data_IF_561169273957
#
_entry.id   IF_561169273957
#
_cell.length_a   1.000
_cell.length_b   1.000
_cell.length_c   1.000
_cell.angle_alpha   90.00
_cell.angle_beta   90.00
_cell.angle_gamma   90.00
#
_symmetry.space_group_name_H-M   'P 1'
#
loop_
_entity.id
_entity.type
_entity.pdbx_description
1 polymer ?
#
# COMPACT_ATOMS: atom_id res chain seq x y z
N UNK A 1 -7.11 8.60 4.13
CA UNK A 1 -6.69 10.08 4.31
C UNK A 1 -7.36 10.68 5.17
N UNK A 2 -6.14 12.12 5.51
CA UNK A 2 -6.24 12.58 7.25
C UNK A 2 -5.58 13.75 6.93
N UNK A 3 -7.09 15.11 6.83
CA UNK A 3 -6.32 16.66 6.87
C UNK A 3 -7.12 17.18 7.52
N UNK A 4 -6.57 18.76 7.99
CA UNK A 4 -7.20 19.73 9.10
C UNK A 4 -8.38 20.26 8.18
N UNK A 5 -9.37 20.48 8.44
CA UNK A 5 -10.95 21.28 8.20
C UNK A 5 -10.80 22.36 8.80
N UNK A 6 -11.04 23.51 8.10
CA UNK A 6 -11.36 24.64 8.87
C UNK A 6 -12.75 25.11 7.75
N UNK A 7 -13.77 25.73 9.18
CA UNK A 7 -15.05 26.01 9.20
C UNK A 7 -15.63 27.37 9.85
N UNK A 8 -16.88 28.34 9.63
CA UNK A 8 -17.10 29.18 10.77
C UNK A 8 -18.08 28.46 11.40
N UNK A 9 -18.05 28.72 12.70
CA UNK A 9 -19.06 28.10 13.27
C UNK A 9 -19.81 29.43 13.33
N UNK A 10 -21.72 28.76 14.64
CA UNK A 10 -22.49 30.10 14.61
C UNK A 10 -22.45 31.42 14.94
N UNK A 11 -21.17 31.59 15.68
CA UNK A 11 -21.03 32.95 15.81
C UNK A 11 -20.11 33.89 14.75
N UNK A 12 -19.64 33.41 14.02
CA UNK A 12 -18.50 33.55 12.89
C UNK A 12 -17.13 33.42 13.40
N UNK A 13 -17.00 32.78 14.04
CA UNK A 13 -15.04 32.29 14.50
C UNK A 13 -14.75 31.24 13.42
N UNK A 14 -13.63 31.53 13.10
CA UNK A 14 -12.64 30.48 12.33
C UNK A 14 -12.38 29.62 12.85
N UNK A 15 -12.85 27.68 12.85
CA UNK A 15 -12.54 26.92 14.07
C UNK A 15 -11.60 25.74 12.99
N UNK A 16 -10.91 25.72 13.42
CA UNK A 16 -9.88 23.93 12.73
C UNK A 16 -10.14 22.92 13.49
N UNK A 17 -10.35 21.63 12.71
CA UNK A 17 -10.57 19.96 13.39
C UNK A 17 -10.00 19.18 12.62
N UNK A 18 -9.17 18.23 13.28
CA UNK A 18 -8.54 17.31 12.04
C UNK A 18 -9.66 16.32 11.35
N UNK A 19 -9.83 15.85 10.42
CA UNK A 19 -10.93 15.09 9.95
C UNK A 19 -10.28 13.50 8.94
N UNK A 20 -10.83 12.91 8.92
CA UNK A 20 -10.72 11.65 8.76
C UNK A 20 -11.75 11.14 7.47
N UNK A 21 -11.36 10.19 6.57
CA UNK A 21 -12.21 9.63 5.70
C UNK A 21 -11.33 8.51 4.83
N UNK A 22 -11.85 7.28 4.61
CA UNK A 22 -10.84 6.12 3.45
C UNK A 22 -11.71 6.51 2.01
N UNK A 23 -11.20 5.97 1.55
CA UNK A 23 -11.31 5.64 -0.10
C UNK A 23 -11.47 4.17 -0.29
N UNK A 24 -12.35 3.58 -0.59
CA UNK A 24 -12.37 2.19 -1.39
C UNK A 24 -11.72 1.58 -2.81
N UNK A 25 -11.83 0.95 -2.95
CA UNK A 25 -11.07 0.01 -4.34
C UNK A 25 -12.24 0.93 -5.66
N UNK A 26 -13.71 1.04 -5.18
CA UNK A 26 -14.65 2.25 -5.46
C UNK A 26 -14.55 3.16 -6.14
N UNK A 27 -13.44 3.99 -5.57
CA UNK A 27 -13.44 5.13 -5.26
C UNK A 27 -14.38 6.06 -4.85
N UNK A 28 -15.09 5.35 -3.74
CA UNK A 28 -16.04 5.94 -2.84
C UNK A 28 -15.33 6.33 -1.64
N UNK A 29 -15.87 7.58 -1.25
CA UNK A 29 -15.49 8.28 0.06
C UNK A 29 -16.03 7.61 1.16
N UNK A 30 -15.55 7.47 2.53
CA UNK A 30 -16.53 7.09 3.43
C UNK A 30 -17.41 8.50 4.13
N UNK A 31 -18.23 8.07 5.01
CA UNK A 31 -18.36 9.42 5.52
C UNK A 31 -17.58 9.85 6.58
N UNK A 32 -17.31 11.53 6.64
CA UNK A 32 -16.09 12.38 7.25
C UNK A 32 -16.40 12.21 8.24
N UNK A 33 -15.02 11.79 9.04
CA UNK A 33 -15.17 11.69 10.66
C UNK A 33 -14.24 12.88 11.32
N UNK A 34 -15.19 13.43 12.09
CA UNK A 34 -14.11 14.83 12.64
C UNK A 34 -13.37 14.17 14.03
N UNK A 35 -12.20 14.19 14.26
CA UNK A 35 -11.31 13.43 15.07
C UNK A 35 -10.85 14.29 16.55
N UNK A 36 -11.16 15.74 16.24
CA UNK A 36 -10.36 16.23 17.21
C UNK A 36 -11.67 17.52 17.12
N UNK A 37 -11.23 18.08 18.79
CA UNK A 37 -12.23 19.19 18.93
C UNK A 37 -12.07 20.55 17.73
N UNK A 38 -12.97 20.80 17.72
CA UNK A 38 -12.81 22.24 17.07
C UNK A 38 -12.04 23.15 17.70
N UNK A 39 -10.85 23.55 17.65
CA UNK A 39 -10.26 24.89 17.88
C UNK A 39 -10.23 25.77 17.34
N UNK A 40 -11.05 26.81 17.85
CA UNK A 40 -10.29 28.43 17.15
C UNK A 40 -8.93 28.62 16.89
N UNK A 41 -8.82 29.11 15.46
CA UNK A 41 -7.84 29.48 15.15
C UNK A 41 -6.99 30.57 15.92
N UNK A 42 -7.14 31.68 16.91
CA UNK A 42 -7.09 32.52 17.89
C UNK A 42 -6.40 31.76 18.57
N UNK A 43 -6.89 30.56 18.95
CA UNK A 43 -6.77 29.77 20.34
C UNK A 43 -5.69 28.46 20.36
N UNK A 44 -5.92 28.12 19.03
CA UNK A 44 -4.87 27.30 18.69
C UNK A 44 -5.08 26.43 17.30
N UNK A 45 -3.85 25.54 16.92
CA UNK A 45 -3.90 24.65 15.65
C UNK A 45 -3.76 23.49 15.56
N UNK A 46 -4.05 22.35 14.75
CA UNK A 46 -3.00 21.09 14.63
C UNK A 46 -2.60 21.19 13.00
N UNK A 47 -1.16 20.75 13.37
CA UNK A 47 -0.48 20.37 11.67
C UNK A 47 0.81 19.53 11.55
N UNK A 48 0.76 19.25 10.73
CA UNK A 48 2.24 18.57 10.50
C UNK A 48 1.73 17.39 10.53
N UNK A 49 0.74 17.08 9.91
CA UNK A 49 -0.36 15.51 10.41
C UNK A 49 0.73 14.40 9.03
N UNK A 50 0.50 13.16 9.95
CA UNK A 50 1.24 12.21 9.40
C UNK A 50 0.19 10.60 9.75
N UNK A 51 0.22 10.14 8.81
CA UNK A 51 -0.70 8.50 9.13
C UNK A 51 0.07 7.19 8.78
N UNK A 52 0.32 6.12 9.81
CA UNK A 52 0.75 5.17 9.23
C UNK A 52 -0.78 4.25 9.35
N UNK A 53 -0.81 3.14 8.66
CA UNK A 53 -1.81 1.65 8.38
C UNK A 53 -0.81 0.54 8.61
N UNK A 54 -1.36 -0.18 9.72
CA UNK A 54 -1.14 -1.32 9.78
C UNK A 54 -2.32 -2.40 9.55
N UNK A 55 -2.57 -3.19 8.89
CA UNK A 55 -3.74 -3.85 8.37
C UNK A 55 -5.13 -3.12 7.92
N UNK A 56 -5.96 -3.01 9.35
CA UNK A 56 -7.12 -2.51 9.21
C UNK A 56 -7.13 -1.58 10.82
N UNK A 57 -5.84 -1.20 11.34
CA UNK A 57 -5.52 -0.39 11.92
C UNK A 57 -4.66 1.17 11.78
N UNK A 58 -5.11 2.21 12.24
CA UNK A 58 -4.47 3.31 11.50
C UNK A 58 -4.35 4.38 12.65
N UNK A 59 -3.27 4.51 12.74
CA UNK A 59 -2.14 5.43 13.53
C UNK A 59 -2.06 7.10 12.90
N UNK A 60 -2.65 7.94 13.65
CA UNK A 60 -2.49 9.24 13.12
C UNK A 60 -1.73 10.15 13.87
N UNK A 61 -0.69 11.06 13.59
CA UNK A 61 -0.05 11.60 14.56
C UNK A 61 -0.15 13.33 14.25
N UNK A 62 0.23 13.78 14.57
CA UNK A 62 0.48 16.23 14.58
C UNK A 62 0.89 16.83 15.86
N UNK A 63 1.00 17.84 15.36
CA UNK A 63 1.43 18.98 16.52
C UNK A 63 -0.28 19.82 16.83
N UNK A 64 0.37 19.76 18.02
CA UNK A 64 -1.20 20.33 18.17
C UNK A 64 -0.48 21.67 19.34
N UNK A 65 -1.17 22.88 18.79
CA UNK A 65 -0.87 23.95 19.28
C UNK A 65 -2.03 24.81 20.32
N UNK A 66 -1.79 24.55 21.63
CA UNK A 66 -2.44 25.53 22.37
C UNK A 66 -2.47 26.52 22.86
N UNK A 67 -3.01 28.32 22.56
CA UNK A 67 -2.57 29.19 23.30
C UNK A 67 -3.45 29.35 24.58
N UNK A 68 -4.45 28.96 24.94
CA UNK A 68 -5.44 29.16 25.95
C UNK A 68 -5.66 28.49 27.10
N UNK A 69 -4.26 27.59 27.75
CA UNK A 69 -4.74 26.42 28.49
C UNK A 69 -5.38 27.13 29.76
N UNK A 70 -6.31 26.60 30.09
CA UNK A 70 -6.90 26.81 31.45
C UNK A 70 -7.17 28.20 32.33
N UNK A 71 -7.66 29.26 31.21
CA UNK A 71 -7.97 30.57 31.33
C UNK A 71 -6.79 31.40 31.25
N UNK A 72 -5.70 30.38 31.24
CA UNK A 72 -3.80 31.64 31.24
C UNK A 72 -3.76 31.35 29.73
N UNK A 73 -2.93 32.36 29.21
CA UNK A 73 -2.08 32.46 28.54
C UNK A 73 -0.96 31.73 28.23
N UNK A 74 -1.03 30.57 27.88
CA UNK A 74 0.47 29.22 27.75
C UNK A 74 0.34 29.11 26.54
N UNK A 75 1.15 29.40 25.89
CA UNK A 75 1.88 28.80 23.89
C UNK A 75 2.31 27.66 24.37
N UNK A 76 1.50 26.49 23.96
CA UNK A 76 1.88 25.51 24.29
C UNK A 76 1.90 24.22 23.05
N UNK A 77 3.12 23.82 22.71
CA UNK A 77 2.75 22.68 21.15
C UNK A 77 3.29 21.65 21.42
N UNK A 78 2.28 20.27 21.64
CA UNK A 78 2.54 19.47 21.89
C UNK A 78 2.57 17.87 21.05
N UNK A 79 2.56 16.88 20.96
CA UNK A 79 2.51 16.04 20.03
C UNK A 79 1.54 15.10 20.73
N UNK A 80 0.10 14.99 19.87
CA UNK A 80 -0.78 14.09 19.89
C UNK A 80 -0.80 12.62 19.08
N UNK A 81 -1.16 12.01 19.63
CA UNK A 81 -1.28 10.22 18.70
C UNK A 81 -2.86 10.02 18.94
N UNK A 82 -3.74 9.56 17.99
CA UNK A 82 -4.85 9.50 17.48
C UNK A 82 -4.68 7.69 17.20
N UNK A 83 -5.16 6.80 17.66
CA UNK A 83 -5.40 5.22 17.09
C UNK A 83 -6.95 5.11 16.95
N UNK A 84 -7.24 3.88 16.49
CA UNK A 84 -8.00 3.03 15.90
C UNK A 84 -8.02 1.86 15.04
N UNK A 85 -8.60 0.88 15.85
CA UNK A 85 -9.16 -0.29 15.02
C UNK A 85 -10.29 -0.35 14.39
N UNK A 86 -10.37 -0.29 12.86
CA UNK A 86 -11.21 -0.14 11.51
C UNK A 86 -12.14 0.53 12.04
N UNK A 87 -11.93 2.01 11.94
CA UNK A 87 -12.40 3.17 12.13
C UNK A 87 -13.89 3.46 11.45
N UNK A 88 -14.90 3.07 12.02
CA UNK A 88 -16.25 3.72 10.89
C UNK A 88 -16.86 4.89 11.23
N UNK A 89 -16.76 5.26 12.57
CA UNK A 89 -17.13 6.45 13.02
C UNK A 89 -16.36 7.16 14.38
N UNK A 90 -15.98 8.64 14.12
CA UNK A 90 -15.54 9.23 15.03
C UNK A 90 -15.25 9.27 16.48
N UNK A 91 -16.28 8.12 16.96
CA UNK A 91 -16.03 7.92 18.25
C UNK A 91 -15.19 6.12 18.16
N UNK A 92 -14.91 5.83 17.16
CA UNK A 92 -14.11 4.89 17.21
C UNK A 92 -12.38 4.99 17.65
N UNK A 93 -12.43 6.54 17.67
CA UNK A 93 -10.93 6.97 17.98
C UNK A 93 -10.64 7.09 19.33
N UNK A 94 -9.38 6.71 19.24
CA UNK A 94 -8.57 7.22 21.04
C UNK A 94 -7.74 8.23 21.10
N UNK A 95 -8.01 9.06 21.26
CA UNK A 95 -6.70 10.47 21.41
C UNK A 95 -5.94 9.97 22.70
N UNK A 96 -4.64 10.40 22.57
CA UNK A 96 -3.45 10.30 23.54
C UNK A 96 -2.78 11.51 23.57
N UNK A 97 -3.22 12.75 24.04
CA UNK A 97 -2.64 13.67 24.31
C UNK A 97 -1.21 13.99 24.86
N UNK A 98 -0.47 14.71 24.10
CA UNK A 98 0.84 15.60 25.09
C UNK A 98 1.45 14.41 24.66
N UNK A 99 1.58 12.95 23.89
CA UNK A 99 2.98 11.93 23.77
C UNK A 99 4.01 13.25 23.72
N UNK A 100 4.48 13.92 23.25
CA UNK A 100 5.72 14.86 23.29
C UNK A 100 5.08 16.18 24.20
N UNK A 101 5.20 16.62 25.06
CA UNK A 101 4.69 18.14 25.46
C UNK A 101 6.20 18.86 25.56
N UNK A 102 5.66 20.60 25.57
CA UNK A 102 6.42 21.80 25.22
C UNK A 102 7.42 21.51 24.54
N UNK A 103 6.64 21.46 23.29
CA UNK A 103 7.76 21.53 22.13
C UNK A 103 8.24 22.62 21.53
N UNK A 104 9.11 23.21 21.32
CA UNK A 104 9.82 24.74 20.71
C UNK A 104 9.31 24.81 19.50
N UNK A 105 8.30 24.73 18.88
CA UNK A 105 8.02 25.11 17.45
C UNK A 105 7.32 26.29 16.86
N UNK A 106 8.12 27.06 15.99
CA UNK A 106 7.33 27.77 15.14
C UNK A 106 6.30 27.52 14.28
N UNK A 107 5.05 27.65 14.46
CA UNK A 107 4.23 26.72 13.65
C UNK A 107 3.90 27.54 12.29
N UNK A 108 4.10 26.03 11.60
CA UNK A 108 4.63 26.32 10.03
C UNK A 108 6.11 27.02 9.48
N UNK A 109 6.97 26.49 10.10
CA UNK A 109 8.28 26.57 9.14
C UNK A 109 8.95 25.11 9.91
N UNK A 110 7.88 24.30 10.32
CA UNK A 110 8.16 22.60 10.41
C UNK A 110 7.96 22.12 9.61
N UNK A 111 8.46 21.39 9.12
CA UNK A 111 7.84 19.61 8.56
C UNK A 111 6.91 18.95 9.38
N UNK A 112 6.05 18.38 8.35
CA UNK A 112 5.42 17.10 9.33
C UNK A 112 6.42 16.31 9.73
N UNK A 113 5.86 16.11 11.13
CA UNK A 113 6.12 14.88 11.85
C UNK A 113 5.80 13.74 11.18
N UNK A 114 6.93 12.49 11.49
CA UNK A 114 6.33 11.06 10.81
C UNK A 114 6.01 10.05 12.10
N UNK A 115 4.97 9.53 11.45
CA UNK A 115 4.28 7.93 12.55
C UNK A 115 4.56 6.66 12.32
N UNK A 116 4.56 5.78 13.15
CA UNK A 116 4.87 4.72 12.45
C UNK A 116 4.69 3.80 13.72
N UNK A 117 4.05 2.47 12.95
CA UNK A 117 3.70 1.53 14.40
C UNK A 117 5.35 1.09 14.44
N UNK A 118 5.13 0.51 15.94
CA UNK A 118 6.32 -0.12 16.70
C UNK A 118 5.78 -1.52 17.04
N UNK A 119 6.97 -1.96 17.83
CA UNK A 119 5.87 -3.58 18.00
C UNK A 119 5.56 -3.33 19.50
N UNK A 120 4.58 -4.48 19.71
CA UNK A 120 3.85 -4.49 21.40
C UNK A 120 3.02 -3.45 21.62
N UNK A 121 1.65 -2.80 20.83
CA UNK A 121 1.51 -1.68 20.63
C UNK A 121 2.07 -0.21 20.95
N UNK A 122 3.55 -0.47 20.24
CA UNK A 122 4.37 1.14 19.99
C UNK A 122 4.29 1.55 19.17
N UNK A 123 4.58 2.83 19.32
CA UNK A 123 4.89 3.78 18.17
C UNK A 123 6.21 4.77 18.45
N UNK A 124 6.73 4.95 16.59
CA UNK A 124 7.74 5.63 16.58
C UNK A 124 7.79 7.16 16.34
N UNK A 125 8.70 8.26 16.31
CA UNK A 125 8.14 9.03 16.31
C UNK A 125 8.94 10.05 15.09
N UNK A 126 9.31 10.48 14.05
CA UNK A 126 10.39 11.27 13.99
C UNK A 126 9.67 12.79 13.90
N UNK A 127 10.00 14.01 14.78
CA UNK A 127 9.55 15.30 14.80
C UNK A 127 10.61 16.21 14.93
N UNK A 128 10.43 17.41 14.76
CA UNK A 128 11.23 18.86 14.67
C UNK A 128 11.14 19.32 15.87
N UNK A 129 12.31 20.23 16.43
CA UNK A 129 12.25 20.59 17.70
C UNK A 129 13.23 21.69 17.98
N UNK A 130 13.15 23.18 17.84
CA UNK A 130 14.22 23.99 18.15
C UNK A 130 15.27 23.76 19.25
N UNK A 131 16.19 23.61 19.12
CA UNK A 131 17.70 23.50 19.95
C UNK A 131 18.11 24.27 20.06
N UNK A 132 18.48 24.88 21.18
CA UNK A 132 19.40 25.81 21.59
C UNK A 132 20.75 25.33 22.28
N UNK A 133 21.68 25.30 21.39
CA UNK A 133 22.65 24.84 21.92
C UNK A 133 23.71 25.31 22.96
N UNK A 134 24.84 25.29 22.90
CA UNK A 134 25.92 25.92 23.83
C UNK A 134 26.51 27.64 22.88
N UNK A 135 26.07 27.20 21.72
CA UNK A 135 26.74 28.71 21.16
C UNK A 135 25.51 29.00 20.73
N UNK A 136 24.51 29.61 21.25
CA UNK A 136 23.17 30.40 21.51
C UNK A 136 22.47 30.81 19.95
N UNK A 137 22.78 29.64 18.69
CA UNK A 137 21.91 29.56 17.67
C UNK A 137 20.75 29.07 17.95
N UNK A 138 19.83 29.24 17.58
CA UNK A 138 18.39 28.27 17.38
C UNK A 138 19.01 27.62 16.41
N UNK A 139 18.82 26.43 16.25
CA UNK A 139 18.49 25.35 15.20
C UNK A 139 17.55 24.47 15.28
N UNK A 140 16.94 24.19 13.78
CA UNK A 140 15.95 23.42 13.76
C UNK A 140 15.96 21.60 14.25
N UNK A 141 16.10 20.86 15.21
CA UNK A 141 16.86 19.80 15.23
C UNK A 141 15.46 18.88 14.61
N UNK A 142 16.16 17.57 14.40
CA UNK A 142 15.36 16.28 14.59
C UNK A 142 15.78 15.89 15.21
N UNK A 143 14.02 15.22 15.65
CA UNK A 143 14.28 14.30 17.19
C UNK A 143 13.50 13.02 17.00
N UNK A 144 14.05 11.62 17.27
CA UNK A 144 13.34 10.68 17.74
C UNK A 144 12.80 10.45 18.61
N UNK A 145 11.56 10.08 18.98
CA UNK A 145 10.93 9.20 19.95
C UNK A 145 9.90 8.00 19.78
N UNK A 146 9.88 7.25 20.86
CA UNK A 146 8.78 6.18 20.96
C UNK A 146 8.52 5.77 22.19
N UNK A 147 7.18 5.01 22.47
CA UNK A 147 6.90 4.65 23.90
C UNK A 147 5.24 3.88 22.91
N UNK A 148 4.53 3.44 24.28
CA UNK A 148 3.12 3.01 23.59
C UNK A 148 2.02 3.86 23.14
N UNK A 149 1.26 3.59 22.24
CA UNK A 149 0.28 4.22 21.96
C UNK A 149 -0.62 5.31 22.69
N UNK A 150 -1.01 3.93 23.85
CA UNK A 150 -2.08 4.85 25.26
C UNK A 150 -1.40 5.51 25.77
N UNK A 151 0.05 5.84 26.04
CA UNK A 151 0.86 6.52 26.98
C UNK A 151 0.86 7.68 26.53
N UNK A 152 0.60 8.70 27.21
CA UNK A 152 0.50 10.19 27.20
C UNK A 152 2.42 10.01 27.85
N UNK A 153 2.79 11.51 27.22
CA UNK A 153 4.70 11.81 28.15
C UNK A 153 5.45 10.24 27.93
N UNK A 154 5.97 9.85 26.89
CA UNK A 154 7.02 9.02 26.49
C UNK A 154 8.33 10.05 27.03
N UNK A 155 8.60 8.79 27.59
CA UNK A 155 10.13 9.20 28.08
C UNK A 155 11.52 9.30 27.38
N UNK A 156 11.48 8.10 26.35
CA UNK A 156 12.40 8.31 25.39
C UNK A 156 12.43 9.13 24.36
N UNK A 157 13.88 9.92 24.49
CA UNK A 157 13.39 10.73 23.43
C UNK A 157 15.13 11.11 22.99
N UNK A 158 15.33 11.07 21.22
CA UNK A 158 16.92 10.95 21.36
C UNK A 158 16.60 12.21 20.09
N UNK A 159 18.16 12.87 20.12
CA UNK A 159 18.39 14.11 18.91
C UNK A 159 18.95 13.55 18.17
N UNK A 160 18.64 13.65 16.71
CA UNK A 160 19.11 12.75 15.69
C UNK A 160 20.05 13.77 14.67
N UNK A 161 19.40 14.63 14.40
CA UNK A 161 19.70 15.51 13.43
C UNK A 161 20.08 16.77 13.41
N UNK A 162 20.89 17.42 13.11
CA UNK A 162 20.69 19.31 12.93
C UNK A 162 20.89 20.07 11.81
N UNK A 163 19.73 21.05 11.78
CA UNK A 163 19.43 21.53 10.39
C UNK A 163 18.56 20.24 9.68
N UNK A 164 17.65 19.70 10.10
CA UNK A 164 17.31 18.86 9.68
C UNK A 164 15.74 18.55 9.69
N UNK A 165 15.39 18.48 8.22
CA UNK A 165 14.05 18.40 7.72
C UNK A 165 13.46 17.35 7.05
N UNK A 166 11.81 17.24 6.04
CA UNK A 166 11.97 15.93 5.40
C UNK A 166 12.11 14.61 5.87
N UNK A 167 11.96 14.37 7.31
CA UNK A 167 12.37 13.05 7.64
C UNK A 167 10.96 12.64 7.44
N UNK A 168 11.78 11.11 7.23
CA UNK A 168 10.47 9.73 6.97
C UNK A 168 11.16 8.94 6.80
N UNK A 169 10.32 7.41 7.72
CA UNK A 169 10.93 6.26 8.35
C UNK A 169 9.96 5.35 7.95
N UNK A 170 10.27 3.90 7.66
CA UNK A 170 9.54 2.86 8.14
C UNK A 170 10.04 2.09 8.84
N UNK A 171 9.21 1.19 9.71
CA UNK A 171 9.50 0.07 10.49
C UNK A 171 9.02 -1.08 10.43
N UNK A 172 10.38 -2.02 10.36
CA UNK A 172 10.20 -3.33 10.45
C UNK A 172 10.14 -4.26 11.29
N UNK A 173 9.46 -5.12 11.41
CA UNK A 173 9.71 -6.63 12.60
C UNK A 173 10.50 -7.80 12.35
N UNK A 174 11.86 -7.06 12.35
CA UNK A 174 12.87 -8.37 12.04
C UNK A 174 13.17 -9.46 12.77
N UNK A 175 12.59 -10.80 12.83
CA UNK A 175 13.50 -11.88 13.99
C UNK A 175 12.99 -11.35 15.27
N UNK A 176 11.78 -10.85 15.39
CA UNK A 176 11.49 -10.23 17.01
C UNK A 176 12.32 -8.77 17.17
N UNK A 177 12.98 -7.92 16.51
CA UNK A 177 13.92 -6.96 17.07
C UNK A 177 13.10 -5.70 15.46
N UNK A 178 13.06 -4.95 16.58
CA UNK A 178 12.36 -3.07 15.84
C UNK A 178 13.82 -3.00 14.46
N UNK A 179 13.58 -2.78 13.32
CA UNK A 179 14.59 -2.06 12.24
C UNK A 179 14.03 -1.23 11.38
N UNK A 180 14.24 0.17 12.20
CA UNK A 180 13.84 1.35 11.51
C UNK A 180 14.83 1.87 9.94
N UNK A 181 14.19 2.23 8.95
CA UNK A 181 14.85 2.72 8.10
C UNK A 181 14.37 4.12 8.20
N UNK A 182 14.95 5.15 8.05
CA UNK A 182 14.94 6.51 8.14
C UNK A 182 16.01 7.50 7.32
N UNK A 183 15.14 8.37 6.85
CA UNK A 183 16.21 9.36 5.82
C UNK A 183 15.57 10.55 6.15
N UNK A 184 16.32 11.63 6.34
CA UNK A 184 16.03 12.57 5.92
C UNK A 184 16.97 13.67 5.81
N UNK A 185 16.72 15.18 5.32
CA UNK A 185 17.62 16.01 4.72
C UNK A 185 18.40 17.13 5.76
N UNK A 186 19.38 17.20 5.92
CA UNK A 186 20.30 18.54 6.71
C UNK A 186 20.72 19.38 5.45
N UNK A 187 20.72 20.36 6.17
CA UNK A 187 20.92 21.66 5.27
C UNK A 187 19.28 22.45 4.41
N UNK A 188 20.46 23.20 3.43
CA UNK A 188 18.88 23.90 2.71
C UNK A 188 19.90 23.97 1.23
N UNK A 189 18.63 23.99 0.34
CA UNK A 189 19.29 24.86 -1.10
C UNK A 189 20.45 23.91 -1.70
N UNK A 190 21.75 24.91 -1.62
CA UNK A 190 23.04 24.12 -2.73
C UNK A 190 23.43 22.70 -1.38
N UNK A 191 23.59 23.10 -0.12
CA UNK A 191 24.40 22.74 0.91
C UNK A 191 23.15 21.29 1.36
N UNK A 192 22.44 21.29 0.91
CA UNK A 192 21.38 20.58 1.42
C UNK A 192 22.04 18.93 1.19
N UNK A 193 22.04 17.81 2.20
CA UNK A 193 22.41 16.45 1.93
C UNK A 193 20.93 15.71 2.58
N UNK A 194 21.14 14.21 1.80
CA UNK A 194 20.39 13.64 2.03
C UNK A 194 21.33 12.39 3.30
N UNK A 195 20.75 12.59 4.68
CA UNK A 195 21.12 11.12 5.55
C UNK A 195 20.16 9.80 5.61
N UNK A 196 20.46 8.77 4.98
CA UNK A 196 19.68 7.67 4.85
C UNK A 196 20.48 6.72 6.02
N UNK A 197 19.22 6.05 6.88
CA UNK A 197 20.28 4.59 8.10
C UNK A 197 18.74 3.53 8.10
N UNK A 198 19.38 2.91 8.86
CA UNK A 198 18.81 1.44 9.58
C UNK A 198 19.00 1.75 10.79
N UNK A 199 18.45 1.80 11.74
CA UNK A 199 18.71 1.93 13.10
C UNK A 199 18.16 0.71 14.06
N UNK A 200 18.31 0.61 15.17
CA UNK A 200 17.26 -0.10 16.33
C UNK A 200 16.56 0.85 16.81
N UNK A 201 15.67 0.26 17.66
CA UNK A 201 15.17 0.74 18.87
C UNK A 201 15.17 1.91 19.71
N UNK A 202 16.71 2.04 19.73
CA UNK A 202 17.36 2.84 20.40
C UNK A 202 17.87 4.28 19.58
N UNK A 203 17.38 4.08 18.55
CA UNK A 203 17.92 4.71 16.96
C UNK A 203 19.56 5.06 16.73
N UNK A 204 20.04 3.41 17.11
CA UNK A 204 22.07 3.94 16.59
C UNK A 204 21.40 3.18 15.47
N UNK A 205 22.18 3.38 14.57
CA UNK A 205 22.76 2.92 13.45
C UNK A 205 23.07 1.30 13.43
N UNK A 206 22.76 0.46 13.08
CA UNK A 206 23.05 -1.14 13.28
C UNK A 206 24.29 -0.90 11.90
N UNK A 207 25.28 -1.36 12.29
CA UNK A 207 26.73 -1.17 12.05
C UNK A 207 26.95 -0.61 10.75
N UNK A 208 27.37 -0.11 9.82
CA UNK A 208 27.75 0.73 8.63
C UNK A 208 26.38 1.03 7.88
N UNK A 209 25.21 0.92 8.46
CA UNK A 209 23.79 1.36 7.02
C UNK A 209 23.55 2.89 8.07
N UNK A 210 24.61 3.34 7.73
CA UNK A 210 24.39 5.04 7.79
C UNK A 210 25.12 5.87 6.71
N UNK A 211 24.47 6.27 5.71
CA UNK A 211 25.46 6.78 4.62
C UNK A 211 24.30 8.54 4.62
N UNK A 212 25.54 9.68 4.66
CA UNK A 212 25.13 11.04 3.53
C UNK A 212 24.92 10.93 2.30
N UNK A 213 24.26 11.34 1.61
CA UNK A 213 23.98 11.67 0.35
C UNK A 213 23.77 13.10 0.03
N UNK A 214 24.99 13.35 -1.25
CA UNK A 214 24.66 15.01 -1.90
C UNK A 214 23.48 14.74 -3.01
N UNK A 215 22.68 15.92 -1.92
CA UNK A 215 21.59 15.98 -2.76
C UNK A 215 20.92 17.43 -2.59
N UNK A 216 21.63 18.16 -3.46
CA UNK A 216 21.34 19.66 -4.01
C UNK A 216 19.85 20.10 -4.33
N UNK A 217 19.24 21.01 -3.47
CA UNK A 217 17.86 21.28 -3.86
C UNK A 217 17.22 20.21 -3.39
N UNK A 218 17.62 19.17 -2.88
CA UNK A 218 16.46 18.40 -2.24
C UNK A 218 14.84 18.80 -1.34
N UNK A 219 14.26 18.42 -1.95
CA UNK A 219 13.18 18.89 -1.76
C UNK A 219 11.79 17.65 -1.41
N UNK A 220 12.08 16.87 -1.20
CA UNK A 220 10.85 15.80 -1.36
C UNK A 220 11.91 14.22 -1.27
N UNK A 221 11.60 13.78 -0.08
CA UNK A 221 11.81 12.23 0.30
C UNK A 221 10.78 11.66 0.59
N UNK A 222 10.23 10.68 -0.03
CA UNK A 222 9.21 9.42 0.23
C UNK A 222 9.57 7.95 0.19
N UNK A 223 8.83 7.18 1.39
CA UNK A 223 9.27 5.53 1.43
C UNK A 223 8.11 4.83 1.20
N UNK A 224 8.11 3.85 0.75
CA UNK A 224 7.57 2.92 0.50
C UNK A 224 7.89 1.36 0.97
N UNK A 225 7.07 0.15 1.61
CA UNK A 225 7.62 -0.74 2.04
C UNK A 225 6.58 -1.50 1.01
N UNK A 226 7.76 -2.63 0.81
CA UNK A 226 7.69 -3.67 0.14
C UNK A 226 8.21 -4.93 -0.01
N UNK A 227 8.21 -6.09 -0.24
CA UNK A 227 8.67 -7.55 0.29
C UNK A 227 10.18 -7.69 0.69
N UNK A 228 10.79 -6.85 -0.37
CA UNK A 228 12.67 -6.61 -0.24
C UNK A 228 12.77 -5.42 0.82
N UNK A 229 12.24 -5.00 1.44
CA UNK A 229 12.16 -3.88 2.10
C UNK A 229 12.15 -2.33 1.61
N UNK A 230 12.64 -1.12 2.20
CA UNK A 230 11.91 0.13 1.75
C UNK A 230 12.61 0.57 0.36
N UNK A 231 11.51 0.76 -0.33
CA UNK A 231 12.00 1.44 -1.69
C UNK A 231 12.11 3.56 -1.20
N UNK A 232 13.14 3.83 -1.62
CA UNK A 232 13.49 5.29 -1.21
C UNK A 232 13.18 6.04 -2.54
N UNK A 233 12.50 7.11 -2.35
CA UNK A 233 12.31 8.12 -3.51
C UNK A 233 12.61 9.68 -3.16
N UNK A 234 13.07 10.00 -3.79
CA UNK A 234 13.52 11.46 -3.68
C UNK A 234 14.20 12.01 -4.79
N UNK A 235 14.00 13.84 -4.66
CA UNK A 235 14.60 14.65 -6.01
C UNK A 235 15.86 15.73 -5.49
N UNK A 236 15.99 15.74 -6.56
CA UNK A 236 17.53 16.50 -6.56
C UNK A 236 17.67 17.50 -7.38
N UNK A 237 18.14 18.37 -7.22
CA UNK A 237 18.99 19.06 -8.45
C UNK A 237 20.37 19.16 -8.77
N UNK A 238 20.09 18.38 -10.06
CA UNK A 238 21.82 17.57 -10.81
C UNK A 238 22.25 18.84 -11.91
N UNK A 239 23.17 18.10 -12.70
CA UNK A 239 24.05 19.13 -13.60
C UNK A 239 22.95 19.02 -14.77
N UNK A 240 21.64 18.43 -14.88
CA UNK A 240 21.12 18.36 -16.11
C UNK A 240 19.49 18.76 -15.54
N UNK A 241 19.62 19.43 -14.12
CA UNK A 241 18.27 20.48 -13.84
C UNK A 241 17.92 19.28 -12.36
N UNK A 242 16.56 19.62 -12.52
CA UNK A 242 15.90 19.05 -11.33
C UNK A 242 15.78 17.13 -11.76
N UNK A 243 16.20 16.14 -10.97
CA UNK A 243 15.93 14.53 -11.15
C UNK A 243 15.34 13.86 -9.88
N UNK A 244 14.22 13.17 -10.47
CA UNK A 244 13.91 12.09 -9.37
C UNK A 244 14.73 10.69 -9.11
N UNK A 245 15.79 10.26 -7.99
CA UNK A 245 16.71 9.58 -7.82
C UNK A 245 15.34 8.53 -6.86
N UNK A 246 16.21 7.39 -6.87
CA UNK A 246 15.67 5.90 -6.77
C UNK A 246 16.27 5.19 -5.45
N UNK A 247 16.38 4.52 -4.58
CA UNK A 247 16.80 3.05 -4.30
C UNK A 247 15.92 2.54 -3.39
N UNK A 248 16.38 1.39 -2.93
CA UNK A 248 15.84 0.68 -1.88
C UNK A 248 16.71 0.22 -0.57
N UNK A 249 16.64 0.31 0.33
CA UNK A 249 17.20 -0.37 1.96
C UNK A 249 16.41 -1.63 2.03
N UNK A 250 17.27 -2.77 2.19
CA UNK A 250 17.16 -3.75 2.44
C UNK A 250 17.94 -3.93 4.47
N UNK A 251 17.02 -3.66 5.20
CA UNK A 251 17.44 -4.82 6.57
C UNK A 251 17.86 -5.47 7.07
N UNK A 252 17.21 -6.32 6.67
CA UNK A 252 17.19 -7.63 6.86
C UNK A 252 18.72 -8.14 6.24
N UNK A 253 18.73 -8.02 5.13
CA UNK A 253 19.88 -8.24 4.19
C UNK A 253 21.32 -7.32 4.76
N UNK A 254 21.12 -5.92 5.09
CA UNK A 254 22.17 -5.02 5.87
C UNK A 254 22.52 -4.35 4.61
N UNK A 255 22.16 -3.85 3.97
CA UNK A 255 22.20 -2.67 2.93
C UNK A 255 21.68 -1.55 2.30
N UNK A 256 22.43 -0.68 1.77
CA UNK A 256 21.97 0.33 1.68
C UNK A 256 21.86 0.84 -0.20
N UNK A 257 20.98 0.57 -0.87
CA UNK A 257 21.07 1.09 -2.24
C UNK A 257 20.54 2.21 -2.86
N UNK A 258 21.11 3.52 -2.73
CA UNK A 258 20.14 4.58 -2.90
C UNK A 258 21.32 5.36 -4.21
N UNK A 259 20.33 6.62 -4.41
CA UNK A 259 21.11 7.18 -5.65
C UNK A 259 21.08 6.95 -7.00
N UNK A 260 19.60 6.01 -7.92
CA UNK A 260 19.86 5.76 -9.28
C UNK A 260 18.83 6.48 -9.47
N UNK A 261 19.33 7.80 -10.44
CA UNK A 261 18.21 8.63 -11.64
C UNK A 261 17.15 7.47 -12.16
N UNK A 262 16.24 7.94 -11.74
CA UNK A 262 14.71 7.33 -12.91
C UNK A 262 14.50 8.38 -13.55
N UNK A 263 14.41 9.64 -13.40
CA UNK A 263 13.70 10.61 -14.24
C UNK A 263 14.24 12.23 -13.86
N UNK A 264 13.79 12.73 -14.68
CA UNK A 264 14.06 14.44 -14.90
C UNK A 264 12.58 15.23 -14.02
N UNK A 265 12.88 15.88 -13.46
CA UNK A 265 11.84 16.70 -12.80
C UNK A 265 11.71 16.52 -11.54
N UNK A 266 10.80 17.19 -10.67
CA UNK A 266 10.66 16.87 -9.17
C UNK A 266 9.24 15.72 -9.00
N UNK A 267 9.50 15.06 -7.78
CA UNK A 267 8.94 14.28 -7.07
C UNK A 267 7.66 15.47 -6.20
N UNK A 268 6.40 14.43 -6.12
CA UNK A 268 5.16 14.90 -5.88
C UNK A 268 4.45 13.95 -4.92
N UNK A 269 4.54 12.37 -5.60
CA UNK A 269 3.91 11.33 -4.99
C UNK A 269 4.17 10.21 -5.16
N UNK A 270 4.66 9.29 -4.55
CA UNK A 270 4.27 8.09 -4.24
C UNK A 270 3.27 7.07 -3.93
N UNK A 271 2.85 6.20 -4.39
CA UNK A 271 1.60 5.24 -3.84
C UNK A 271 2.13 3.53 -4.29
N UNK A 272 1.52 2.58 -3.79
CA UNK A 272 1.74 1.32 -4.41
C UNK A 272 0.04 0.73 -4.03
N UNK A 273 -0.04 -0.09 -4.99
CA UNK A 273 -1.64 -0.23 -5.37
C UNK A 273 -1.91 -1.76 -4.40
N UNK A 274 -2.42 -2.09 -3.74
CA UNK A 274 -2.51 -3.19 -3.18
C UNK A 274 -2.92 -4.43 -3.55
N UNK A 275 -3.49 -4.20 -4.98
CA UNK A 275 -3.69 -5.26 -5.68
C UNK A 275 -2.84 -5.53 -6.77
N UNK A 276 -1.20 -5.05 -6.71
CA UNK A 276 -0.23 -4.62 -7.97
C UNK A 276 1.08 -4.63 -6.92
N UNK A 277 2.57 -5.17 -7.59
CA UNK A 277 3.15 -5.34 -7.28
C UNK A 277 3.93 -4.23 -7.72
N UNK A 278 3.55 -2.84 -8.43
CA UNK A 278 3.91 -1.69 -8.99
C UNK A 278 3.58 -0.68 -7.86
N UNK A 279 4.64 0.48 -8.15
CA UNK A 279 4.76 1.76 -7.04
C UNK A 279 4.41 2.64 -8.32
N UNK A 280 3.38 3.36 -8.05
CA UNK A 280 3.32 4.66 -9.00
C UNK A 280 3.99 5.33 -8.23
N UNK A 281 4.26 6.54 -9.21
CA UNK A 281 5.24 7.82 -8.67
C UNK A 281 4.46 9.20 -9.93
N UNK A 282 4.53 9.98 -9.70
CA UNK A 282 3.66 11.34 -10.07
C UNK A 282 4.48 12.32 -9.92
N UNK A 283 5.20 12.75 -10.82
CA UNK A 283 6.56 13.77 -10.96
C UNK A 283 6.27 14.79 -12.31
N UNK A 284 6.60 15.86 -12.32
CA UNK A 284 7.03 16.88 -13.29
C UNK A 284 7.45 16.51 -14.03
N UNK A 285 7.63 17.08 -14.79
CA UNK A 285 8.99 17.22 -16.12
C UNK A 285 8.61 18.81 -17.25
N UNK A 286 9.79 18.75 -17.98
CA UNK A 286 9.75 20.24 -18.42
C UNK A 286 8.34 19.87 -19.69
N UNK A 287 7.87 18.89 -20.09
CA UNK A 287 6.56 18.43 -20.76
C UNK A 287 5.49 18.89 -19.90
N UNK A 288 5.04 18.96 -18.49
CA UNK A 288 4.29 18.56 -17.56
C UNK A 288 4.25 17.72 -16.91
N UNK A 289 3.10 17.44 -15.98
CA UNK A 289 2.82 16.05 -15.00
C UNK A 289 2.99 14.69 -15.81
N UNK A 290 3.53 13.99 -14.94
CA UNK A 290 3.82 12.73 -15.61
C UNK A 290 3.48 11.63 -14.22
N UNK A 291 2.91 10.32 -14.78
CA UNK A 291 2.42 9.07 -13.63
C UNK A 291 3.19 8.17 -14.25
N UNK A 292 3.87 7.41 -13.39
CA UNK A 292 4.93 5.97 -14.22
C UNK A 292 4.70 5.37 -12.66
N UNK A 293 5.14 3.95 -13.25
CA UNK A 293 4.66 2.82 -12.35
C UNK A 293 6.57 2.25 -12.59
N UNK A 294 6.77 2.14 -11.61
CA UNK A 294 8.21 1.24 -11.34
C UNK A 294 7.48 -0.30 -10.81
N UNK A 295 7.87 -0.79 -11.59
CA UNK A 295 7.30 -2.37 -11.25
C UNK A 295 9.02 -3.25 -10.42
N UNK A 296 8.35 -3.96 -9.64
CA UNK A 296 9.68 -4.66 -8.82
C UNK A 296 9.31 -6.47 -9.34
N UNK A 297 10.13 -6.52 -9.17
CA UNK A 297 10.25 -8.22 -9.31
C UNK A 297 9.72 -9.57 -8.48
N UNK A 298 9.19 -8.89 -7.56
CA UNK A 298 8.61 -9.60 -6.39
C UNK A 298 7.52 -9.18 -6.53
N UNK A 299 6.56 -10.25 -5.93
CA UNK A 299 4.84 -10.20 -5.86
C UNK A 299 4.70 -9.36 -5.02
N UNK A 300 3.11 -8.54 -5.52
CA UNK A 300 2.46 -7.97 -3.95
C UNK A 300 2.81 -8.78 -2.76
N UNK A 301 3.05 -7.95 -1.70
CA UNK A 301 3.08 -9.00 -0.75
C UNK A 301 1.35 -9.02 0.24
N UNK A 302 1.72 -10.43 -0.68
CA UNK A 302 -0.25 -11.77 -0.33
C UNK A 302 0.53 -12.32 0.51
N UNK A 303 0.47 -11.70 1.84
CA UNK A 303 0.13 -12.67 3.32
C UNK A 303 -1.77 -13.48 2.81
N UNK A 304 -2.56 -12.69 1.88
CA UNK A 304 -3.41 -12.68 1.45
C UNK A 304 -3.52 -14.01 -0.01
N UNK A 305 -4.52 -15.38 0.30
CA UNK A 305 -4.81 -15.99 -0.60
C UNK A 305 -5.88 -15.65 -1.68
N UNK A 306 -5.97 -16.73 -2.49
CA UNK A 306 -7.32 -16.72 -3.40
C UNK A 306 -8.46 -15.88 -2.78
N UNK A 307 -8.57 -16.12 -1.38
CA UNK A 307 -9.93 -15.26 -0.98
C UNK A 307 -9.40 -13.84 -0.89
N UNK A 308 -8.21 -13.47 -0.74
CA UNK A 308 -8.11 -11.70 -0.56
C UNK A 308 -8.43 -11.40 -1.65
N UNK A 309 -7.85 -12.04 -3.08
CA UNK A 309 -7.97 -11.18 -4.02
C UNK A 309 -8.66 -10.86 -4.72
N UNK A 310 -10.59 -11.78 -3.90
CA UNK A 310 -11.56 -12.11 -3.96
C UNK A 310 -12.24 -10.74 -2.90
N UNK A 311 -11.79 -9.99 -2.10
CA UNK A 311 -11.83 -9.66 -1.05
C UNK A 311 -11.62 -8.40 -1.28
N UNK A 312 -10.19 -8.01 -1.95
CA UNK A 312 -9.77 -6.85 -2.79
C UNK A 312 -10.64 -6.67 -4.32
N UNK A 313 -10.95 -7.08 -4.89
CA UNK A 313 -11.65 -7.14 -6.23
C UNK A 313 -13.20 -6.77 -6.01
N UNK A 314 -13.76 -7.53 -5.05
CA UNK A 314 -15.21 -6.82 -4.64
C UNK A 314 -15.38 -5.96 -3.27
N UNK A 315 -14.17 -5.17 -3.14
CA UNK A 315 -13.94 -3.85 -1.95
C UNK A 315 -14.51 -4.21 -0.84
N UNK A 316 -14.31 -4.98 -0.23
CA UNK A 316 -14.70 -5.34 0.97
C UNK A 316 -13.68 -5.18 1.75
N UNK A 317 -14.02 -4.85 3.41
CA UNK A 317 -13.08 -4.92 4.21
C UNK A 317 -13.05 -6.68 4.89
N UNK A 318 -12.09 -6.87 5.59
CA UNK A 318 -11.67 -8.45 6.09
C UNK A 318 -13.09 -8.77 6.82
N UNK A 319 -13.74 -7.73 7.79
CA UNK A 319 -15.05 -8.24 8.73
C UNK A 319 -16.27 -8.69 7.94
N UNK A 320 -16.41 -7.89 6.55
CA UNK A 320 -17.99 -8.14 5.58
C UNK A 320 -17.41 -9.07 4.83
N UNK A 321 -15.99 -9.37 4.30
CA UNK A 321 -16.13 -10.27 3.64
C UNK A 321 -15.86 -11.69 4.17
N UNK A 322 -15.38 -11.92 5.50
CA UNK A 322 -15.86 -12.86 6.78
C UNK A 322 -17.16 -13.12 7.05
N UNK A 323 -17.97 -12.24 6.96
CA UNK A 323 -19.36 -12.30 7.04
C UNK A 323 -20.24 -13.06 5.50
N UNK A 324 -19.37 -12.36 4.56
CA UNK A 324 -19.80 -13.14 3.52
C UNK A 324 -19.71 -14.34 3.18
N UNK A 325 -18.25 -14.54 3.72
CA UNK A 325 -17.85 -16.12 3.24
C UNK A 325 -18.71 -17.19 4.33
N UNK A 326 -18.47 -16.81 5.95
CA UNK A 326 -19.48 -17.61 6.81
C UNK A 326 -21.08 -17.36 6.04
N UNK A 327 -22.11 -16.46 5.70
CA UNK A 327 -22.90 -17.14 4.70
C UNK A 327 -22.98 -17.97 3.72
N UNK A 328 -21.94 -17.81 2.67
CA UNK A 328 -21.94 -18.60 1.53
C UNK A 328 -21.89 -20.09 1.86
N UNK A 329 -20.74 -20.01 3.13
CA UNK A 329 -20.64 -21.77 4.16
C UNK A 329 -22.07 -22.27 4.21
N UNK A 330 -22.83 -21.55 5.31
CA UNK A 330 -23.88 -22.45 5.42
C UNK A 330 -24.65 -22.87 4.54
N UNK A 331 -25.21 -21.24 3.47
CA UNK A 331 -26.10 -21.88 2.38
C UNK A 331 -25.64 -23.06 1.71
N UNK A 332 -24.16 -23.11 1.62
CA UNK A 332 -23.60 -24.77 0.97
C UNK A 332 -23.92 -26.00 1.76
N UNK A 333 -23.89 -25.32 3.58
CA UNK A 333 -24.16 -26.97 4.18
C UNK A 333 -25.24 -27.23 3.61
N UNK A 334 -26.34 -26.21 4.45
CA UNK A 334 -28.05 -26.15 3.64
C UNK A 334 -28.24 -27.08 2.19
N UNK A 335 -27.56 -26.79 1.00
CA UNK A 335 -27.67 -27.01 0.28
C UNK A 335 -27.48 -28.69 -0.06
N UNK A 336 -26.30 -29.13 0.68
CA UNK A 336 -25.63 -30.60 1.00
C UNK A 336 -26.82 -31.22 1.61
N UNK A 337 -26.94 -30.62 2.46
CA UNK A 337 -28.33 -31.62 3.88
C UNK A 337 -29.56 -32.04 3.09
N UNK A 338 -29.59 -30.81 1.81
CA UNK A 338 -31.38 -31.30 1.23
C UNK A 338 -30.44 -32.66 0.42
N UNK A 339 -29.46 -32.47 -0.20
CA UNK A 339 -29.20 -33.30 -1.79
C UNK A 339 -28.67 -34.75 -0.75
N UNK A 340 -27.89 -34.81 0.24
CA UNK A 340 -28.02 -36.05 1.43
C UNK A 340 -29.37 -36.47 1.66
N UNK A 341 -30.05 -35.40 1.76
CA UNK A 341 -32.09 -35.67 2.47
C UNK A 341 -32.77 -36.79 1.27
N UNK A 342 -32.29 -35.81 -0.52
CA UNK A 342 -32.97 -36.40 -1.38
C UNK A 342 -32.27 -37.40 -1.43
N UNK A 343 -30.83 -38.02 -1.31
CA UNK A 343 -30.37 -39.10 -1.74
C UNK A 343 -30.99 -40.28 -1.04
N UNK A 344 -30.74 -40.02 0.25
CA UNK A 344 -31.47 -41.19 0.99
C UNK A 344 -32.69 -41.32 0.87
N UNK A 345 -33.78 -40.38 0.91
CA UNK A 345 -35.08 -40.41 0.17
C UNK A 345 -35.59 -41.60 -0.80
N UNK A 346 -33.97 -41.61 -1.64
CA UNK A 346 -34.60 -42.40 -2.50
C UNK A 346 -33.89 -43.82 -2.59
N UNK A 347 -32.74 -43.87 -1.99
CA UNK A 347 -32.36 -44.62 -1.54
C UNK A 347 -32.94 -45.75 -0.41
N UNK A 348 -34.08 -44.91 0.13
CA UNK A 348 -34.73 -45.92 1.16
C UNK A 348 -35.90 -46.25 0.46
N UNK A 349 -36.73 -45.58 -0.87
CA UNK A 349 -37.97 -45.77 -1.52
C UNK A 349 -36.70 -46.98 -2.70
N UNK A 350 -35.76 -47.34 -3.17
CA UNK A 350 -35.56 -48.25 -3.94
C UNK A 350 -35.06 -49.41 -3.32
N UNK A 351 -35.04 -49.10 -1.68
CA UNK A 351 -34.73 -50.53 -0.99
C UNK A 351 -36.09 -51.14 -0.21
N UNK A 352 -37.21 -50.25 -0.48
CA UNK A 352 -38.30 -50.57 0.09
C UNK A 352 -39.38 -51.24 -0.97
N UNK A 353 -38.44 -51.22 -3.00
CA UNK A 353 -39.10 -51.80 -3.80
C UNK A 353 -38.83 -53.02 -3.76
N UNK A 354 -37.77 -53.68 -2.93
CA UNK A 354 -37.19 -54.85 -2.94
C UNK A 354 -37.94 -56.00 -2.50
N UNK A 355 -39.23 -55.04 -1.02
CA UNK A 355 -39.96 -56.26 -0.43
C UNK A 355 -41.35 -56.50 -1.04
N UNK A 356 -41.58 -55.96 -2.06
CA UNK A 356 -43.11 -56.31 -2.94
C UNK A 356 -43.40 -56.70 -3.90
N UNK A 357 -42.88 -57.92 -4.39
CA UNK A 357 -43.17 -59.00 -5.52
C UNK A 357 -42.60 -60.14 -4.54
N UNK A 358 -43.66 -60.81 -4.00
CA UNK A 358 -44.37 -62.28 -3.90
C UNK A 358 -44.91 -62.70 -5.32
N UNK A 359 -43.93 -63.27 -6.60
CA UNK A 359 -44.63 -64.00 -7.42
C UNK A 359 -44.76 -65.32 -7.44
N UNK A 360 -46.05 -65.54 -7.21
CA UNK A 360 -46.58 -67.22 -7.23
C UNK A 360 -46.07 -67.74 -8.56
N UNK A 361 -45.44 -68.69 -8.63
CA UNK A 361 -45.51 -69.40 -9.76
C UNK A 361 -44.67 -70.88 -10.25
N UNK A 362 -44.95 -71.82 -10.12
CA UNK A 362 -45.00 -73.16 -10.07
C UNK A 362 -43.84 -73.93 -10.54
N UNK A 363 -42.76 -74.05 -10.23
CA UNK A 363 -41.32 -75.10 -10.90
C UNK A 363 -41.92 -76.40 -11.36
N UNK A 364 -41.64 -77.11 -12.12
CA UNK A 364 -41.24 -78.21 -12.65
C UNK A 364 -40.96 -78.55 -14.27
N UNK A 365 -39.95 -79.64 -14.57
CA UNK A 365 -38.45 -79.78 -14.35
C UNK A 365 -37.99 -80.88 -15.28
N UNK A 366 -36.63 -81.00 -15.53
CA UNK A 366 -35.89 -81.87 -16.18
C UNK A 366 -35.17 -81.44 -17.25
N UNK A 367 -33.65 -81.75 -17.40
CA UNK A 367 -32.37 -81.93 -16.31
C UNK A 367 -31.62 -82.41 -17.08
N UNK A 368 -30.33 -82.84 -16.90
CA UNK A 368 -29.07 -83.17 -16.86
C UNK A 368 -27.85 -82.05 -17.56
N UNK A 369 -27.17 -81.09 -16.29
CA UNK A 369 -25.70 -82.20 -15.99
C UNK A 369 -24.95 -82.69 -16.94
N UNK A 370 -23.36 -81.76 -16.47
CA UNK A 370 -22.66 -81.31 -15.68
C UNK A 370 -21.02 -81.14 -16.36
N UNK A 371 -20.46 -80.66 -16.37
CA UNK A 371 -19.00 -80.12 -15.63
C UNK A 371 -18.11 -79.26 -15.10
N UNK A 372 -18.26 -79.81 -13.46
CA UNK A 372 -17.26 -78.75 -12.98
C UNK A 372 -15.43 -78.98 -12.51
N UNK A 373 -15.08 -78.27 -11.99
CA UNK A 373 -13.41 -78.40 -11.79
C UNK A 373 -12.19 -78.25 -13.03
N UNK A 374 -11.23 -77.56 -12.29
CA UNK A 374 -11.87 -76.74 -10.90
C UNK A 374 -9.71 -75.64 -11.25
N UNK A 375 -9.45 -74.94 -10.38
CA UNK A 375 -8.83 -74.22 -10.10
C UNK A 375 -7.66 -75.10 -9.61
N UNK A 376 -6.24 -75.64 -10.40
CA UNK A 376 -5.20 -75.77 -10.27
C UNK A 376 -4.48 -76.59 -11.14
N UNK A 377 -3.56 -75.78 -12.48
CA UNK A 377 -2.87 -75.93 -13.28
C UNK A 377 -2.30 -74.97 -13.36
N UNK A 378 -0.72 -74.65 -12.03
CA UNK A 378 0.63 -74.82 -12.40
C UNK A 378 1.41 -73.89 -13.24
N UNK A 379 1.73 -72.36 -12.66
CA UNK A 379 2.82 -72.15 -12.20
C UNK A 379 4.45 -72.08 -13.23
N UNK A 380 4.56 -70.61 -13.48
CA UNK A 380 6.00 -69.80 -13.50
C UNK A 380 6.31 -69.91 -14.70
N UNK A 381 7.70 -68.86 -15.12
CA UNK A 381 8.26 -67.97 -14.37
C UNK A 381 8.88 -66.27 -15.07
N UNK A 382 9.02 -65.73 -14.43
CA UNK A 382 9.99 -64.17 -14.49
C UNK A 382 10.50 -63.87 -15.92
N UNK A 383 10.12 -62.51 -16.11
CA UNK A 383 11.76 -61.43 -15.75
C UNK A 383 11.22 -60.40 -17.12
N UNK A 384 11.70 -59.22 -16.48
CA UNK A 384 13.05 -57.95 -17.16
C UNK A 384 12.07 -56.89 -18.23
N UNK A 385 11.97 -55.75 -17.76
CA UNK A 385 12.78 -54.34 -18.26
C UNK A 385 12.41 -53.81 -19.41
N UNK A 386 12.33 -52.80 -19.36
CA UNK A 386 12.65 -51.31 -19.99
C UNK A 386 11.98 -51.01 -21.57
N UNK A 387 11.60 -50.10 -21.98
CA UNK A 387 11.83 -49.36 -22.97
C UNK A 387 10.82 -49.19 -24.16
N UNK A 388 10.35 -48.02 -23.66
CA UNK A 388 10.64 -46.57 -24.60
C UNK A 388 8.80 -47.06 -26.15
N UNK A 389 8.31 -45.78 -26.39
CA UNK A 389 8.20 -45.07 -27.41
C UNK A 389 6.99 -45.87 -28.36
N UNK A 390 6.50 -44.90 -28.54
CA UNK A 390 5.86 -44.57 -29.80
C UNK A 390 4.43 -45.30 -30.52
N UNK A 391 3.74 -44.49 -31.26
CA UNK A 391 2.97 -44.44 -32.35
C UNK A 391 1.94 -45.28 -32.40
N UNK A 392 0.58 -44.54 -32.04
CA UNK A 392 -0.28 -44.09 -33.48
C UNK A 392 -0.78 -44.92 -34.47
N UNK A 393 -2.56 -45.11 -34.41
CA UNK A 393 -2.83 -45.09 -36.01
C UNK A 393 -3.99 -45.50 -35.35
N UNK A 394 -5.20 -44.79 -35.49
CA UNK A 394 -5.85 -44.13 -36.81
C UNK A 394 -6.37 -45.21 -37.79
N UNK A 395 -7.89 -45.15 -37.61
CA UNK A 395 -8.72 -44.26 -38.23
C UNK A 395 -10.42 -45.43 -38.67
N UNK A 396 -11.84 -44.60 -38.16
CA UNK A 396 -12.74 -44.83 -39.21
C UNK A 396 -13.74 -44.86 -38.68
N UNK A 397 -15.17 -44.26 -38.94
CA UNK A 397 -16.15 -43.97 -39.77
C UNK A 397 -16.53 -42.93 -39.36
N UNK A 398 -17.17 -41.71 -39.61
CA UNK A 398 -17.93 -40.86 -40.37
C UNK A 398 -19.20 -40.78 -39.86
N UNK A 399 -19.90 -39.20 -39.76
CA UNK A 399 -19.58 -38.01 -40.69
C UNK A 399 -20.60 -37.29 -40.69
N UNK A 400 -20.49 -35.82 -41.35
CA UNK A 400 -21.27 -35.10 -41.35
C UNK A 400 -21.87 -34.06 -40.36
N UNK A 401 -21.62 -32.75 -40.38
CA UNK A 401 -22.14 -31.58 -40.06
C UNK A 401 -21.48 -30.38 -40.20
N UNK A 402 -19.90 -30.25 -39.77
CA UNK A 402 -19.42 -29.01 -39.82
C UNK A 402 -18.48 -28.30 -40.69
N UNK A 403 -18.31 -28.87 -42.31
CA UNK A 403 -17.53 -28.68 -43.03
C UNK A 403 -18.16 -27.14 -43.66
N UNK A 404 -19.59 -26.82 -43.11
CA UNK A 404 -20.15 -25.60 -44.55
C UNK A 404 -20.15 -24.83 -44.24
N UNK A 405 -19.63 -23.78 -42.68
CA UNK A 405 -19.78 -22.28 -42.61
C UNK A 405 -18.45 -21.69 -42.47
N UNK A 406 -17.31 -22.21 -42.94
CA UNK A 406 -15.90 -21.23 -42.89
C UNK A 406 -15.61 -20.44 -44.10
N UNK A 407 -16.64 -20.96 -45.27
CA UNK A 407 -15.98 -20.15 -46.76
C UNK A 407 -16.95 -19.34 -47.45
N UNK A 408 -17.53 -18.47 -46.63
CA UNK A 408 -18.29 -18.16 -47.56
C UNK A 408 -18.67 -15.79 -45.73
N UNK A 409 -18.02 -15.75 -45.62
CA UNK A 409 -18.00 -14.39 -45.23
C UNK A 409 -15.83 -13.55 -45.72
N UNK A 410 -15.62 -14.01 -46.80
CA UNK A 410 -14.34 -13.30 -47.38
C UNK A 410 -15.07 -12.56 -48.58
N UNK A 411 -15.82 -11.61 -48.05
CA UNK A 411 -15.91 -10.50 -49.72
C UNK A 411 -16.92 -9.45 -49.04
N UNK A 412 -16.04 -8.38 -48.13
CA UNK A 412 -16.93 -7.36 -47.93
C UNK A 412 -15.52 -6.38 -47.68
N UNK A 413 -15.18 -5.58 -48.51
CA UNK A 413 -14.54 -4.51 -48.28
C UNK A 413 -14.74 -3.24 -47.71
N UNK A 414 -14.60 -3.18 -46.45
CA UNK A 414 -14.76 -1.68 -45.34
C UNK A 414 -13.69 -0.75 -45.98
N UNK A 415 -14.33 0.42 -45.46
CA UNK A 415 -12.86 1.35 -46.35
C UNK A 415 -12.09 1.71 -45.23
N UNK A 416 -10.72 2.40 -45.42
CA UNK A 416 -9.71 2.59 -44.07
C UNK A 416 -10.26 4.47 -43.61
N UNK A 417 -10.15 4.54 -42.42
CA UNK A 417 -10.28 6.49 -42.29
C UNK A 417 -9.42 7.02 -42.70
N UNK A 418 -9.14 7.99 -43.80
CA UNK A 418 -7.72 9.09 -43.47
C UNK A 418 -7.94 9.65 -42.53
N UNK A 419 -6.89 9.63 -41.90
CA UNK A 419 -6.15 10.22 -40.93
C UNK A 419 -5.71 11.79 -41.25
N UNK A 420 -6.75 12.56 -40.62
CA UNK A 420 -6.54 14.15 -40.97
C UNK A 420 -5.25 14.64 -41.60
N UNK A 421 -5.26 15.98 -42.28
CA UNK A 421 -3.87 16.18 -42.48
C UNK A 421 -3.22 17.12 -41.34
N UNK A 422 -1.87 16.23 -41.27
CA UNK A 422 -1.44 17.47 -40.42
C UNK A 422 -1.24 19.03 -40.71
N UNK A 423 -1.53 19.73 -39.29
CA UNK A 423 -1.02 21.11 -39.94
C UNK A 423 0.74 21.33 -40.28
N UNK A 424 -0.04 22.43 -41.11
CA UNK A 424 0.82 23.34 -41.75
C UNK A 424 1.70 23.98 -40.68
N UNK A 425 3.63 24.09 -40.91
CA UNK A 425 4.82 24.30 -40.60
C UNK A 425 4.33 26.13 -40.58
N UNK A 426 4.30 26.89 -38.96
CA UNK A 426 4.79 27.94 -39.10
C UNK A 426 5.46 28.23 -39.73
N UNK A 427 5.68 29.19 -40.39
CA UNK A 427 6.60 30.11 -41.30
C UNK A 427 8.12 30.38 -40.48
N UNK A 428 8.92 29.72 -41.12
CA UNK A 428 10.41 30.55 -40.29
C UNK A 428 9.87 32.14 -39.93
N UNK A 429 10.69 32.42 -38.95
CA UNK A 429 10.54 33.78 -38.40
C UNK A 429 11.55 34.59 -39.43
N UNK A 430 11.24 35.27 -40.24
CA UNK A 430 11.77 36.45 -40.96
C UNK A 430 13.56 36.53 -40.81
N UNK A 431 14.70 36.95 -41.03
CA UNK A 431 15.40 37.39 -40.62
C UNK A 431 15.84 38.81 -40.86
N UNK A 432 15.28 39.51 -40.85
CA UNK A 432 15.52 40.96 -41.02
C UNK A 432 14.18 41.87 -39.90
N UNK A 433 14.54 41.82 -38.39
CA UNK A 433 14.41 42.88 -37.41
C UNK A 433 15.71 43.09 -37.04
N UNK A 434 15.46 44.81 -36.72
CA UNK A 434 16.74 45.22 -36.11
C UNK A 434 17.28 45.09 -34.52
N UNK A 435 18.16 45.00 -34.29
CA UNK A 435 18.87 44.39 -32.65
C UNK A 435 18.84 45.35 -32.23
N UNK A 436 17.94 45.39 -31.05
CA UNK A 436 17.17 46.41 -30.29
C UNK A 436 18.82 46.39 -29.33
N UNK A 437 19.14 47.84 -28.71
CA UNK A 437 20.44 48.12 -27.67
C UNK A 437 20.41 47.54 -26.38
N UNK A 438 21.24 47.56 -25.99
CA UNK A 438 21.22 47.17 -24.45
C UNK A 438 21.02 48.29 -23.15
N UNK A 439 20.51 47.90 -22.48
CA UNK A 439 19.88 49.10 -21.31
C UNK A 439 20.85 49.01 -20.37
N UNK A 440 21.35 50.48 -19.42
CA UNK A 440 22.95 50.28 -19.00
C UNK A 440 22.50 49.73 -17.60
N UNK A 441 23.77 49.83 -16.82
CA UNK A 441 23.87 49.23 -15.18
C UNK A 441 23.74 50.64 -14.76
N UNK A 442 22.44 50.50 -13.77
CA UNK A 442 22.94 51.47 -12.90
C UNK A 442 23.62 50.98 -11.36
N UNK A 443 24.89 51.57 -11.44
CA UNK A 443 25.26 51.50 -9.72
C UNK A 443 24.34 52.22 -8.55
N UNK A 444 24.21 51.15 -7.45
CA UNK A 444 24.27 51.53 -6.09
C UNK A 444 24.22 50.88 -5.16
#
# INVERSE_FOLDING_TARGET
>A
MVWTRRFLDSSGYFLQTLSYSSIDATCQMSPIQDLMDPISLSDGKYWGIDVDVDDEEVLISGYHRDMFTGGTFGDETSVFLLHADNPTKSSDWTLTPNVIGEIDLIPGTASSLDVEFGEDDGAHLLYQSTRSDSTGIERHGLWYAHGLIEQSSWTYKKAVGDEASLAVMKVHIIDGEERITAAWREGDGHESVMIAMVADSSFEPIENLSRTYPSRGLSSIMMNEVERGVQVFFDVVGPSGPQVKYGIVDADEGWLGLSNRLNLGNLHLIDRSPASSETLLVHTSAGGWLIRAVVDDHGPRSGGGMLDQIRHALGLDEQNFNILLGGIAVIILLLCTVILATMSARGIRWMRRRRSVEASGSVLLEEDVVDVVDEDDLAVSTSEDEGSNLVELVELEGGAELRRGRRRKRSQAVPVPELPPMPAPLPEPSADAPEAPPDPLSHN
#
